data_IF_293103818947
#
_entry.id   IF_293103818947
#
_cell.length_a   1.000
_cell.length_b   1.000
_cell.length_c   1.000
_cell.angle_alpha   90.00
_cell.angle_beta   90.00
_cell.angle_gamma   90.00
#
_symmetry.space_group_name_H-M   'P 1'
#
loop_
_entity.id
_entity.type
_entity.pdbx_description
1 polymer ?
#
# COMPACT_ATOMS: atom_id res chain seq x y z
N UNK A 1 -5.17 -18.88 -19.51
CA UNK A 1 -4.75 -17.76 -18.03
C UNK A 1 -4.84 -19.15 -17.06
N UNK A 2 -3.79 -18.71 -16.19
CA UNK A 2 -3.40 -19.27 -14.73
C UNK A 2 -4.46 -18.95 -14.12
N UNK A 3 -5.19 -19.79 -13.02
CA UNK A 3 -6.31 -19.37 -12.05
C UNK A 3 -5.30 -18.44 -11.14
N UNK A 4 -6.37 -17.42 -10.57
CA UNK A 4 -5.51 -16.83 -9.47
C UNK A 4 -5.78 -17.10 -8.04
N UNK A 5 -4.43 -17.79 -7.65
CA UNK A 5 -4.33 -18.27 -6.05
C UNK A 5 -4.87 -16.69 -5.25
N UNK A 6 -5.20 -17.59 -3.79
CA UNK A 6 -5.67 -16.71 -2.34
C UNK A 6 -4.55 -15.75 -2.59
N UNK A 7 -3.42 -15.79 -2.81
CA UNK A 7 -2.17 -15.59 -2.19
C UNK A 7 -2.13 -13.72 -3.04
N UNK A 8 -2.27 -14.54 -4.72
CA UNK A 8 -1.75 -13.61 -5.61
C UNK A 8 -3.30 -12.55 -5.00
N UNK A 9 -4.27 -13.01 -5.05
CA UNK A 9 -5.20 -11.98 -5.20
C UNK A 9 -5.37 -11.13 -3.74
N UNK A 10 -4.99 -11.70 -2.60
CA UNK A 10 -4.77 -10.96 -1.52
C UNK A 10 -3.53 -9.75 -1.80
N UNK A 11 -2.80 -10.47 -2.07
CA UNK A 11 -1.17 -9.27 -2.57
C UNK A 11 -1.91 -7.91 -3.45
N UNK A 12 -2.58 -8.65 -4.69
CA UNK A 12 -3.11 -7.84 -5.16
C UNK A 12 -3.98 -6.56 -4.96
N UNK A 13 -4.94 -6.76 -3.66
CA UNK A 13 -6.28 -6.26 -2.83
C UNK A 13 -5.06 -5.26 -1.98
N UNK A 14 -3.92 -6.00 -1.21
CA UNK A 14 -3.26 -5.26 -0.08
C UNK A 14 -2.26 -4.28 -0.69
N UNK A 15 -1.87 -4.58 -2.14
CA UNK A 15 -1.02 -3.58 -2.98
C UNK A 15 -2.11 -2.66 -3.32
N UNK A 16 -3.49 -2.66 -4.32
CA UNK A 16 -4.30 -1.65 -4.45
C UNK A 16 -5.08 -0.58 -2.96
N UNK A 17 -4.93 -1.10 -2.38
CA UNK A 17 -5.55 -0.59 -1.00
C UNK A 17 -4.04 -0.02 0.06
N UNK A 18 -2.98 -0.19 -0.07
CA UNK A 18 -1.95 0.70 -0.23
C UNK A 18 -1.86 2.08 -1.22
N UNK A 19 -1.79 1.60 -2.43
CA UNK A 19 -1.67 2.44 -3.24
C UNK A 19 -2.64 3.69 -2.89
N UNK A 20 -4.23 3.29 -2.75
CA UNK A 20 -5.13 4.50 -1.88
C UNK A 20 -4.87 5.12 -0.64
N UNK A 21 -4.37 4.16 0.15
CA UNK A 21 -4.05 4.93 1.52
C UNK A 21 -2.78 5.87 1.38
N UNK A 22 -2.21 5.55 0.72
CA UNK A 22 -0.46 6.23 0.77
C UNK A 22 -0.69 7.87 0.46
N UNK A 23 -1.45 8.16 -1.00
CA UNK A 23 -1.87 10.17 -0.61
C UNK A 23 -2.69 10.44 0.18
N UNK A 24 -3.61 9.66 1.21
CA UNK A 24 -4.35 10.18 2.53
C UNK A 24 -2.96 10.48 3.43
N UNK A 25 -2.20 9.49 3.51
CA UNK A 25 -0.99 9.83 4.79
C UNK A 25 -0.47 10.83 4.32
N UNK A 26 0.32 11.19 2.91
CA UNK A 26 1.18 12.31 2.56
C UNK A 26 0.36 13.52 2.19
N UNK A 27 -0.75 13.73 1.65
CA UNK A 27 -1.36 14.67 1.64
C UNK A 27 -1.79 15.08 2.74
N UNK A 28 -2.30 14.32 3.89
CA UNK A 28 -3.42 15.19 5.11
C UNK A 28 -2.42 16.03 5.74
N UNK A 29 -2.50 17.31 6.20
CA UNK A 29 -1.69 18.40 6.23
C UNK A 29 -1.38 18.24 8.08
N UNK A 30 -2.18 17.38 9.03
CA UNK A 30 -2.21 17.09 10.51
C UNK A 30 -1.47 15.77 10.24
N UNK A 31 0.08 15.92 11.05
CA UNK A 31 0.69 14.53 11.05
C UNK A 31 1.01 14.41 12.27
N UNK A 32 1.05 13.14 12.78
CA UNK A 32 1.62 12.34 14.08
C UNK A 32 0.32 12.50 15.23
N UNK A 33 -1.01 12.99 14.69
CA UNK A 33 -1.88 12.50 15.78
C UNK A 33 -2.54 11.11 15.33
N UNK A 34 -3.62 10.82 16.47
CA UNK A 34 -4.18 9.61 16.38
C UNK A 34 -4.80 8.76 14.99
N UNK A 35 -5.21 9.73 13.91
CA UNK A 35 -5.33 9.67 12.52
C UNK A 35 -4.39 9.10 11.90
N UNK A 36 -3.22 9.50 11.48
CA UNK A 36 -1.71 9.60 10.95
C UNK A 36 -1.65 8.50 11.48
N UNK A 37 -1.56 8.07 12.86
CA UNK A 37 -1.26 6.68 13.13
C UNK A 37 -1.22 5.73 13.15
N UNK A 38 -3.22 6.07 13.12
CA UNK A 38 -3.71 4.40 12.94
C UNK A 38 -3.79 4.17 11.05
N UNK A 39 -4.34 5.12 10.04
CA UNK A 39 -3.92 4.89 9.12
C UNK A 39 -2.68 4.26 8.56
N UNK A 40 -1.34 4.90 9.23
CA UNK A 40 -0.20 4.68 9.07
C UNK A 40 0.04 3.27 9.28
N UNK A 41 -0.41 3.00 10.75
CA UNK A 41 -0.09 1.66 10.87
C UNK A 41 -0.58 0.55 9.61
N UNK A 42 -2.57 0.33 9.64
CA UNK A 42 -2.66 0.06 8.56
C UNK A 42 -1.77 0.02 6.90
N UNK A 43 -1.40 1.03 6.64
CA UNK A 43 -0.47 1.33 5.38
C UNK A 43 0.56 0.22 6.04
N UNK A 44 1.58 0.44 6.43
CA UNK A 44 2.64 -0.07 6.75
C UNK A 44 2.49 -1.63 6.51
N UNK A 45 1.23 -2.04 7.64
CA UNK A 45 0.56 -3.72 7.34
C UNK A 45 0.64 -3.96 5.98
N UNK A 46 -0.17 -3.32 5.29
CA UNK A 46 -0.30 -3.74 3.66
C UNK A 46 0.70 -3.59 3.18
N UNK A 47 1.78 -2.51 3.44
CA UNK A 47 2.85 -2.90 2.32
C UNK A 47 4.23 -3.41 3.04
N UNK A 48 4.35 -4.82 4.14
CA UNK A 48 5.35 -5.32 4.35
C UNK A 48 4.46 -6.82 4.43
N UNK A 49 2.98 -7.11 4.15
CA UNK A 49 2.46 -7.73 3.52
C UNK A 49 2.40 -8.24 1.75
N UNK A 50 2.59 -7.10 1.21
CA UNK A 50 2.59 -6.98 -0.13
C UNK A 50 4.21 -7.35 -0.23
N UNK A 51 5.21 -6.98 0.14
CA UNK A 51 6.52 -6.97 0.26
C UNK A 51 6.57 -8.69 0.42
N UNK A 52 6.38 -9.26 1.66
CA UNK A 52 6.65 -10.50 2.41
C UNK A 52 5.80 -11.77 1.45
N UNK A 53 4.38 -10.94 0.37
CA UNK A 53 4.03 -12.06 0.21
C UNK A 53 4.45 -12.27 -1.41
N UNK A 54 5.23 -11.12 -2.05
CA UNK A 54 6.12 -11.65 -3.53
C UNK A 54 6.89 -12.28 -3.84
N UNK A 55 7.50 -13.10 -1.97
CA UNK A 55 8.40 -13.91 -2.60
C UNK A 55 8.05 -15.57 -2.32
N UNK A 56 6.82 -15.62 -2.30
CA UNK A 56 5.81 -16.32 -2.33
C UNK A 56 5.09 -17.21 -3.73
N UNK A 57 5.39 -16.38 -4.69
CA UNK A 57 4.88 -16.32 -5.96
C UNK A 57 5.29 -15.50 -7.18
N UNK A 58 5.46 -15.93 -8.53
CA UNK A 58 6.63 -15.41 -9.67
C UNK A 58 7.75 -16.45 -9.69
N UNK A 59 8.20 -16.55 -10.59
CA UNK A 59 9.27 -17.41 -11.43
C UNK A 59 10.56 -16.82 -10.61
N UNK A 60 11.86 -18.12 -9.90
CA UNK A 60 13.18 -17.53 -9.87
C UNK A 60 13.70 -17.16 -10.86
N UNK A 61 13.36 -16.89 -11.91
CA UNK A 61 14.46 -16.55 -13.06
C UNK A 61 13.81 -15.55 -13.93
N UNK A 62 14.45 -14.65 -14.39
CA UNK A 62 14.70 -13.59 -15.53
C UNK A 62 15.09 -11.76 -14.49
N UNK A 63 15.27 -11.28 -15.49
CA UNK A 63 15.76 -9.60 -14.19
C UNK A 63 14.88 -9.44 -13.73
N UNK A 64 13.36 -9.48 -14.71
CA UNK A 64 11.94 -8.50 -13.51
C UNK A 64 11.73 -9.41 -12.81
N UNK A 65 12.12 -10.84 -12.23
CA UNK A 65 12.00 -11.14 -10.88
C UNK A 65 12.82 -10.79 -9.90
N UNK A 66 14.45 -10.73 -10.31
CA UNK A 66 15.29 -10.72 -9.88
C UNK A 66 15.16 -8.86 -9.13
N UNK A 67 14.34 -7.88 -10.19
CA UNK A 67 14.63 -6.80 -9.93
C UNK A 67 13.47 -6.53 -8.66
N UNK A 68 11.83 -7.61 -8.81
CA UNK A 68 10.75 -7.83 -8.05
C UNK A 68 11.33 -7.49 -6.66
N UNK A 69 11.54 -8.66 -6.72
CA UNK A 69 12.31 -9.50 -5.10
C UNK A 69 13.43 -8.50 -4.32
N UNK A 70 14.16 -7.94 -5.03
CA UNK A 70 15.22 -6.98 -4.68
C UNK A 70 14.16 -5.23 -4.44
N UNK A 71 13.27 -4.94 -4.90
CA UNK A 71 12.26 -4.30 -4.58
C UNK A 71 11.41 -4.46 -2.65
N UNK A 72 11.42 -5.73 -2.96
CA UNK A 72 10.39 -6.39 -2.14
C UNK A 72 11.21 -6.62 -0.82
N UNK A 73 12.61 -6.50 -0.56
CA UNK A 73 13.67 -6.38 0.25
C UNK A 73 13.92 -5.33 1.00
N UNK A 74 13.63 -4.17 -0.15
CA UNK A 74 14.20 -2.71 0.32
C UNK A 74 12.45 -1.95 0.80
N UNK A 75 11.58 -2.77 0.15
CA UNK A 75 10.40 -2.53 0.76
C UNK A 75 10.37 -2.84 2.54
N UNK A 76 10.55 -3.96 2.74
CA UNK A 76 10.61 -4.75 3.72
C UNK A 76 11.71 -3.61 4.96
N UNK A 77 12.81 -3.13 4.83
CA UNK A 77 13.96 -2.73 5.50
C UNK A 77 13.24 -0.91 4.91
N UNK A 78 13.19 -0.79 4.22
CA UNK A 78 12.65 1.18 4.63
C UNK A 78 11.20 0.89 5.18
N UNK A 79 10.02 0.50 5.25
CA UNK A 79 9.13 0.43 5.97
C UNK A 79 9.45 0.05 8.00
N UNK A 80 10.21 -0.98 7.95
CA UNK A 80 10.92 -1.34 9.32
C UNK A 80 11.39 -0.01 9.35
N UNK A 81 12.53 0.67 8.69
CA UNK A 81 13.92 1.62 9.26
C UNK A 81 12.44 2.71 9.14
N UNK A 82 11.66 3.30 8.88
CA UNK A 82 10.79 4.39 9.27
C UNK A 82 9.84 4.10 10.26
N UNK A 83 9.30 3.27 10.56
CA UNK A 83 8.82 3.02 11.63
C UNK A 83 9.60 2.99 13.16
N UNK A 84 10.99 2.26 12.80
CA UNK A 84 11.86 2.46 13.67
C UNK A 84 12.26 4.14 13.96
N UNK A 85 12.36 4.75 13.08
CA UNK A 85 13.03 6.45 13.13
C UNK A 85 11.59 6.88 13.72
N UNK A 86 10.33 7.05 13.09
CA UNK A 86 9.24 7.24 13.86
C UNK A 86 9.20 7.20 14.98
N UNK A 87 9.52 5.99 15.42
CA UNK A 87 9.81 6.00 17.29
C UNK A 87 10.46 6.61 18.65
N UNK A 88 11.74 6.78 17.56
CA UNK A 88 13.02 7.54 18.03
C UNK A 88 12.85 9.13 17.73
N UNK A 89 11.59 9.53 17.23
CA UNK A 89 11.37 11.47 17.06
C UNK A 89 12.13 11.72 15.84
N UNK A 90 12.35 10.50 15.01
CA UNK A 90 13.51 11.12 13.79
C UNK A 90 12.37 11.37 12.66
N UNK A 91 11.58 12.23 12.93
CA UNK A 91 10.33 12.86 11.37
C UNK A 91 11.31 12.64 10.26
N UNK A 92 12.45 13.37 9.75
CA UNK A 92 12.73 13.45 8.86
C UNK A 92 13.15 12.18 8.08
N UNK A 93 13.90 11.40 8.58
CA UNK A 93 14.42 10.45 8.16
C UNK A 93 12.80 9.34 7.63
N UNK A 94 12.30 9.09 8.99
CA UNK A 94 10.21 8.60 8.79
C UNK A 94 10.14 8.64 7.61
N UNK A 95 9.93 10.34 7.60
CA UNK A 95 9.26 10.78 6.18
C UNK A 95 10.08 9.94 4.85
N UNK A 96 10.98 10.26 4.68
CA UNK A 96 11.96 10.30 3.40
C UNK A 96 11.67 8.41 3.20
N UNK A 97 11.84 7.80 4.41
CA UNK A 97 11.84 6.19 4.21
C UNK A 97 10.00 6.24 3.42
N UNK A 98 9.29 6.25 4.32
CA UNK A 98 7.43 6.05 4.10
C UNK A 98 7.37 7.25 2.17
N UNK A 99 7.59 8.05 2.07
CA UNK A 99 7.30 8.51 0.86
C UNK A 99 8.08 7.64 -0.29
N UNK A 100 9.62 7.57 0.03
CA UNK A 100 10.12 6.54 -1.19
C UNK A 100 9.73 5.35 -1.13
N UNK A 101 8.73 4.79 -0.33
CA UNK A 101 8.45 3.44 -0.62
C UNK A 101 7.06 3.89 -1.21
N UNK A 102 6.25 4.54 -0.86
CA UNK A 102 5.24 4.95 -1.70
C UNK A 102 5.52 4.71 -3.38
N UNK A 103 6.36 5.60 -3.12
CA UNK A 103 6.63 5.80 -5.22
C UNK A 103 6.99 4.50 -5.68
N UNK A 104 8.32 3.63 -4.89
CA UNK A 104 8.28 2.57 -5.06
C UNK A 104 7.51 1.48 -5.49
N UNK A 105 6.03 1.99 -4.75
CA UNK A 105 4.83 0.75 -4.71
C UNK A 105 3.96 1.56 -6.20
N UNK A 106 4.09 3.06 -6.48
CA UNK A 106 3.65 3.26 -7.50
C UNK A 106 4.86 2.85 -8.90
N UNK A 107 5.87 2.83 -8.24
CA UNK A 107 6.56 2.05 -10.19
C UNK A 107 6.33 0.99 -10.10
N UNK A 108 6.28 -0.15 -9.19
CA UNK A 108 6.02 -1.46 -9.17
C UNK A 108 4.09 -1.62 -9.75
N UNK A 109 3.83 -0.66 -9.40
CA UNK A 109 1.84 -0.97 -10.30
C UNK A 109 2.14 -0.73 -11.71
N UNK A 110 2.94 0.63 -12.13
CA UNK A 110 3.04 1.07 -13.80
C UNK A 110 4.03 -0.70 -14.29
N UNK A 111 4.70 -0.70 -13.75
CA UNK A 111 5.77 -1.87 -14.30
C UNK A 111 4.61 -3.17 -13.97
N UNK A 112 3.61 -3.35 -13.54
CA UNK A 112 2.96 -4.33 -13.84
C UNK A 112 1.68 -3.77 -14.44
N UNK A 113 1.20 -2.89 -15.01
CA UNK A 113 0.22 -2.62 -15.92
C UNK A 113 0.40 -2.45 -17.30
N UNK A 114 2.21 -2.25 -17.29
CA UNK A 114 2.84 -1.74 -18.56
C UNK A 114 3.12 -2.60 -19.65
N UNK A 115 2.89 -4.27 -18.98
CA UNK A 115 3.07 -5.43 -19.10
C UNK A 115 1.64 -6.21 -19.31
N UNK A 116 1.59 -6.07 -20.92
CA UNK A 116 0.24 -6.61 -21.29
C UNK A 116 -0.16 -8.20 -20.61
N UNK A 117 0.61 -8.44 -20.67
CA UNK A 117 0.78 -10.31 -20.06
C UNK A 117 0.84 -10.86 -18.95
N UNK A 118 0.40 -9.48 -17.89
CA UNK A 118 0.57 -9.64 -16.95
C UNK A 118 -1.24 -10.01 -16.29
N UNK A 119 -1.16 -10.51 -14.98
CA UNK A 119 -2.23 -11.00 -14.72
C UNK A 119 -3.75 -9.71 -14.95
N UNK A 120 -2.86 -8.88 -13.98
CA UNK A 120 -3.94 -7.34 -13.79
C UNK A 120 -4.57 -7.17 -15.28
N UNK A 121 -3.69 -6.55 -16.23
CA UNK A 121 -4.20 -6.30 -17.72
C UNK A 121 -5.03 -7.12 -18.63
N UNK A 122 -4.44 -8.21 -18.37
CA UNK A 122 -5.20 -9.15 -18.92
C UNK A 122 -6.83 -10.01 -18.92
N UNK A 123 -6.50 -9.66 -17.43
CA UNK A 123 -8.18 -9.88 -17.02
C UNK A 123 -9.14 -8.48 -16.58
N UNK A 124 -8.12 -7.37 -16.61
CA UNK A 124 -9.11 -6.08 -17.21
C UNK A 124 -9.79 -6.33 -18.65
N UNK A 125 -8.41 -6.77 -19.95
CA UNK A 125 -9.20 -6.59 -20.68
C UNK A 125 -10.44 -8.06 -20.85
N UNK A 126 -10.28 -9.08 -20.56
CA UNK A 126 -11.49 -10.44 -20.35
C UNK A 126 -12.64 -10.04 -19.70
N UNK A 127 -12.17 -9.26 -18.81
CA UNK A 127 -13.38 -8.90 -17.96
C UNK A 127 -13.53 -7.54 -17.24
N UNK A 128 -13.68 -6.71 -17.85
CA UNK A 128 -13.72 -5.11 -17.92
C UNK A 128 -14.99 -4.71 -16.67
N UNK A 129 -15.66 -5.36 -16.77
CA UNK A 129 -16.99 -5.39 -15.45
C UNK A 129 -16.62 -4.99 -14.45
N UNK A 130 -16.18 -6.99 -14.11
CA UNK A 130 -16.14 -7.40 -12.98
C UNK A 130 -14.25 -6.54 -12.65
N UNK A 131 -13.69 -6.51 -12.94
CA UNK A 131 -12.53 -5.47 -12.46
C UNK A 131 -12.95 -4.02 -12.26
N UNK A 132 -13.77 -3.33 -12.81
CA UNK A 132 -13.82 -2.11 -12.76
C UNK A 132 -14.80 -2.38 -11.77
N UNK A 133 -15.74 -3.03 -11.22
CA UNK A 133 -16.22 -3.31 -9.56
C UNK A 133 -15.43 -3.30 -8.55
N UNK A 134 -14.82 -4.71 -9.09
CA UNK A 134 -13.49 -5.03 -8.05
C UNK A 134 -12.63 -3.03 -7.41
N UNK A 135 -12.19 -2.58 -8.55
CA UNK A 135 -11.71 -1.87 -8.13
C UNK A 135 -12.72 -0.35 -7.64
N UNK A 136 -13.73 -0.46 -7.96
CA UNK A 136 -14.97 0.33 -6.97
C UNK A 136 -14.74 -0.19 -5.62
N UNK A 137 -14.77 -1.46 -5.42
CA UNK A 137 -15.17 -1.90 -4.26
C UNK A 137 -13.95 -1.72 -3.20
N UNK A 138 -12.84 -1.95 -3.72
CA UNK A 138 -11.42 -1.64 -3.93
C UNK A 138 -11.39 0.02 -2.61
N UNK A 139 -11.39 0.80 -3.44
CA UNK A 139 -11.85 2.33 -2.75
C UNK A 139 -12.23 3.00 -2.35
N UNK A 140 -13.58 1.99 -2.25
CA UNK A 140 -14.93 2.48 -1.25
C UNK A 140 -14.40 1.99 -0.21
N UNK A 141 -14.02 0.65 0.17
CA UNK A 141 -13.39 0.13 1.36
C UNK A 141 -12.37 1.19 1.94
N UNK A 142 -11.84 1.15 1.15
CA UNK A 142 -10.33 2.17 1.35
C UNK A 142 -11.15 3.68 2.06
N UNK A 143 -12.07 4.18 1.70
CA UNK A 143 -12.69 5.65 1.89
C UNK A 143 -13.41 5.45 3.00
N UNK A 144 -14.20 4.14 3.35
CA UNK A 144 -14.77 3.71 4.63
C UNK A 144 -13.56 3.73 5.84
N UNK A 145 -12.76 3.20 5.24
CA UNK A 145 -11.69 2.94 6.57
C UNK A 145 -11.51 4.13 7.14
N UNK A 146 -10.69 5.28 6.28
CA UNK A 146 -10.31 6.05 6.28
C UNK A 146 -11.21 7.48 7.20
N UNK A 147 -12.74 7.24 6.50
CA UNK A 147 -13.77 7.93 6.93
C UNK A 147 -14.10 7.58 8.58
N UNK A 148 -14.47 6.35 8.55
CA UNK A 148 -14.27 5.46 9.78
C UNK A 148 -13.32 6.04 11.45
N UNK A 149 -12.24 5.81 10.81
CA UNK A 149 -11.02 6.51 11.44
C UNK A 149 -11.53 7.95 11.56
N UNK A 150 -11.37 8.88 10.80
CA UNK A 150 -11.27 10.31 10.89
C UNK A 150 -12.58 10.73 11.99
N UNK A 151 -14.05 9.88 11.89
CA UNK A 151 -15.30 10.06 12.77
C UNK A 151 -14.73 9.59 14.26
N UNK A 152 -14.04 8.77 14.11
CA UNK A 152 -13.47 8.09 15.37
C UNK A 152 -13.00 9.07 16.54
N UNK A 153 -11.95 9.90 15.82
CA UNK A 153 -11.26 10.66 16.24
C UNK A 153 -11.27 12.07 16.52
N UNK A 154 -12.73 12.42 15.03
CA UNK A 154 -12.95 13.78 15.21
C UNK A 154 -13.42 14.32 16.61
N UNK A 155 -14.25 13.12 17.27
CA UNK A 155 -14.55 13.68 19.11
C UNK A 155 -13.35 14.07 20.00
N UNK A 156 -12.42 13.14 19.65
CA UNK A 156 -11.37 13.23 20.67
C UNK A 156 -10.19 14.77 20.46
N UNK A 157 -10.51 15.49 19.60
CA UNK A 157 -9.78 16.88 18.84
C UNK A 157 -10.26 17.56 19.58
N UNK A 158 -11.36 17.69 20.49
CA UNK A 158 -11.90 18.81 20.87
C UNK A 158 -10.57 19.67 21.98
N UNK A 159 -10.38 21.07 21.61
CA UNK A 159 -9.56 21.83 21.92
C UNK A 159 -9.73 21.57 23.92
N UNK A 160 -8.79 21.52 24.64
CA UNK A 160 -8.66 21.51 26.05
C UNK A 160 -9.23 22.77 26.29
N UNK A 161 -10.15 23.10 27.61
CA UNK A 161 -10.57 24.30 27.87
C UNK A 161 -9.16 24.57 28.18
N UNK A 162 -8.68 26.02 27.91
CA UNK A 162 -7.71 27.23 27.98
C UNK A 162 -7.59 27.31 29.74
#
# INVERSE_FOLDING_TARGET
MEPWTVLIATHAVAASLALVLGPVQILRPVKGDKIHVTIGRAWAGLMLDVAAGSFFFGGYGGAINIFLRALAVWTLFSVSMGIWRARRGDIRHHRGFMIGTYFGLIGASIGVVAVHTRRVPSWFAAYPLMMSLITVAIVAVAGFFVGAVMIRYRTESAPWPR
#
